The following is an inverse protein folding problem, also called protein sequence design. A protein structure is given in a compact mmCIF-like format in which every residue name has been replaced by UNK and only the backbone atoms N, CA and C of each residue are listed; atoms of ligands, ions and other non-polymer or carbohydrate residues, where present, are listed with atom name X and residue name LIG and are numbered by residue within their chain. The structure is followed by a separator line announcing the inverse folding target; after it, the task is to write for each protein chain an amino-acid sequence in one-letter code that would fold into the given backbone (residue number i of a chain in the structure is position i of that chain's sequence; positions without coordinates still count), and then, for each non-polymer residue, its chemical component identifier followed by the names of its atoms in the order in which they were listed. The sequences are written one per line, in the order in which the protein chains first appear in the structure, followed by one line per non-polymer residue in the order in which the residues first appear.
data_IF_802053164804
#
_entry.id   IF_802053164804
#
_cell.length_a   1.000
_cell.length_b   1.000
_cell.length_c   1.000
_cell.angle_alpha   90.00
_cell.angle_beta   90.00
_cell.angle_gamma   90.00
#
_symmetry.space_group_name_H-M   'P 1'
#
loop_
_entity.id
_entity.type
_entity.pdbx_description
1 polymer ?
#
# COMPACT_ATOMS: atom_id res chain seq x y z
N UNK A 1 -3.31 -2.34 12.11
CA UNK A 1 -4.73 -1.81 11.95
C UNK A 1 -4.99 -1.22 10.51
N UNK A 2 -5.37 -2.06 9.51
CA UNK A 2 -5.64 -1.51 8.14
C UNK A 2 -7.16 -1.04 7.95
N UNK A 3 -7.33 0.09 7.32
CA UNK A 3 -8.71 0.55 6.95
C UNK A 3 -8.92 0.45 5.48
N UNK A 4 -9.19 -0.72 4.95
CA UNK A 4 -9.36 -0.87 3.47
C UNK A 4 -10.69 -0.48 2.76
N UNK A 5 -11.05 -0.55 1.46
CA UNK A 5 -10.36 -1.35 0.43
C UNK A 5 -8.93 -1.00 -0.16
N UNK A 6 -8.40 0.27 -0.22
CA UNK A 6 -7.04 0.62 -0.77
C UNK A 6 -6.26 1.42 0.32
N UNK A 7 -5.33 0.79 1.04
CA UNK A 7 -4.50 1.46 2.10
C UNK A 7 -3.12 0.77 2.31
N UNK A 8 -1.95 1.43 2.28
CA UNK A 8 -0.87 1.01 3.23
C UNK A 8 -0.32 2.12 4.24
N UNK A 9 -0.31 3.39 3.85
CA UNK A 9 -0.80 4.51 4.72
C UNK A 9 -2.06 5.12 3.94
N UNK A 10 -1.79 5.79 2.82
CA UNK A 10 -2.85 6.18 1.85
C UNK A 10 -2.76 5.36 0.48
N UNK A 11 -3.08 5.91 -0.67
CA UNK A 11 -3.15 5.20 -1.99
C UNK A 11 -1.85 5.31 -2.91
N UNK A 12 -1.73 4.63 -4.07
CA UNK A 12 -0.41 4.13 -4.77
C UNK A 12 0.58 5.15 -5.42
N UNK A 13 1.71 4.70 -5.90
CA UNK A 13 2.68 5.58 -6.59
C UNK A 13 3.75 4.82 -7.42
N UNK A 14 4.88 4.46 -6.83
CA UNK A 14 6.01 3.78 -7.54
C UNK A 14 5.68 2.36 -8.16
N UNK A 15 5.91 1.17 -7.42
CA UNK A 15 5.55 -0.15 -8.07
C UNK A 15 4.18 -0.68 -7.60
N UNK A 16 3.07 -0.34 -8.33
CA UNK A 16 1.70 -0.23 -7.60
C UNK A 16 1.05 -1.66 -7.30
N UNK A 17 0.88 -2.13 -6.04
CA UNK A 17 0.92 -3.61 -5.74
C UNK A 17 0.03 -4.09 -4.59
N UNK A 18 -0.56 -5.39 -4.50
CA UNK A 18 -1.24 -5.85 -3.23
C UNK A 18 -0.39 -6.44 -2.04
N UNK A 19 -0.45 -5.96 -0.79
CA UNK A 19 -0.09 -6.79 0.39
C UNK A 19 1.44 -6.84 0.71
N UNK A 20 2.36 -6.60 -0.20
CA UNK A 20 3.83 -6.60 0.08
C UNK A 20 4.35 -5.17 0.70
N UNK A 21 5.20 -5.16 1.77
CA UNK A 21 5.98 -3.94 2.03
C UNK A 21 7.12 -3.73 1.02
N UNK A 22 6.96 -2.87 0.05
CA UNK A 22 7.58 -3.05 -1.30
C UNK A 22 8.24 -1.79 -1.96
N UNK A 23 7.51 -1.04 -2.74
CA UNK A 23 8.02 -0.07 -3.76
C UNK A 23 6.93 1.06 -3.91
N UNK A 24 5.71 0.65 -4.29
CA UNK A 24 4.47 1.35 -3.61
C UNK A 24 4.44 0.85 -2.12
N UNK A 25 3.29 0.81 -1.32
CA UNK A 25 3.36 0.91 0.17
C UNK A 25 4.29 0.04 0.98
N UNK A 26 5.24 0.57 1.71
CA UNK A 26 6.06 -0.20 2.66
C UNK A 26 5.53 -0.35 4.17
N UNK A 27 4.21 -0.52 4.28
CA UNK A 27 3.49 -0.08 5.53
C UNK A 27 2.35 -1.09 6.01
N UNK A 28 1.05 -0.76 6.18
CA UNK A 28 0.00 -1.84 6.49
C UNK A 28 -0.88 -2.27 5.16
N UNK A 29 -0.41 -3.28 4.39
CA UNK A 29 -0.83 -3.26 2.92
C UNK A 29 -2.12 -4.07 2.33
N UNK A 30 -3.16 -3.34 2.03
CA UNK A 30 -4.23 -3.74 1.14
C UNK A 30 -3.89 -3.72 -0.34
N UNK A 31 -4.23 -2.73 -1.26
CA UNK A 31 -3.92 -2.82 -2.72
C UNK A 31 -3.66 -1.41 -3.51
N UNK A 32 -4.47 -0.40 -3.29
CA UNK A 32 -3.92 1.00 -3.28
C UNK A 32 -3.20 1.25 -1.90
N UNK A 33 -2.06 0.65 -1.92
CA UNK A 33 -0.93 0.84 -0.92
C UNK A 33 -0.17 2.26 -1.13
N UNK A 34 0.34 3.11 -0.10
CA UNK A 34 1.32 4.29 -0.35
C UNK A 34 2.67 4.06 -1.14
N UNK A 35 3.91 4.19 -0.54
CA UNK A 35 5.19 4.31 -1.23
C UNK A 35 6.33 3.50 -0.50
N UNK A 36 7.45 3.12 -1.10
CA UNK A 36 8.70 2.85 -0.31
C UNK A 36 9.40 4.11 0.43
#
# INVERSE_FOLDING_TARGET
EKKCPGRCTLKCGKHERPTLPYNCGKYICCVPVKVK
#
